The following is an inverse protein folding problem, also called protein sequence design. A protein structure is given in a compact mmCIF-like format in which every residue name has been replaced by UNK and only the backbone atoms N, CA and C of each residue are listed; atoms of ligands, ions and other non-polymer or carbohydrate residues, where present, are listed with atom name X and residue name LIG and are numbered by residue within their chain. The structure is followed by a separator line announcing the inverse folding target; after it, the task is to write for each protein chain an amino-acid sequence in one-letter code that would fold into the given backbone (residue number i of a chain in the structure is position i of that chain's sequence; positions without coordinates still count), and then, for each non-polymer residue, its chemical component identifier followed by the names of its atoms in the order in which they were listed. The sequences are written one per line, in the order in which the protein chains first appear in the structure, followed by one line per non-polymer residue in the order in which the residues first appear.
data_IF_397570235394
#
_entry.id   IF_397570235394
#
_cell.length_a   1.000
_cell.length_b   1.000
_cell.length_c   1.000
_cell.angle_alpha   90.00
_cell.angle_beta   90.00
_cell.angle_gamma   90.00
#
_symmetry.space_group_name_H-M   'P 1'
#
loop_
_entity.id
_entity.type
_entity.pdbx_description
1 polymer ?
#
# COMPACT_ATOMS: atom_id res chain seq x y z
N UNK A 1 -26.21 5.58 -3.00
CA UNK A 1 -25.96 4.56 -2.03
C UNK A 1 -25.17 3.40 -2.51
N UNK A 2 -26.02 2.55 -3.34
CA UNK A 2 -25.61 0.95 -4.02
C UNK A 2 -24.22 0.38 -4.56
N UNK A 3 -23.50 1.70 -5.18
CA UNK A 3 -22.05 1.30 -6.03
C UNK A 3 -20.95 1.37 -4.68
N UNK A 4 -21.17 2.30 -4.06
CA UNK A 4 -20.46 2.16 -2.89
C UNK A 4 -20.28 1.54 -1.76
N UNK A 5 -21.39 1.16 -1.27
CA UNK A 5 -21.47 -0.25 -0.89
C UNK A 5 -21.04 -1.69 -1.62
N UNK A 6 -21.17 -1.42 -2.45
CA UNK A 6 -20.50 -2.76 -3.13
C UNK A 6 -19.11 -3.02 -3.53
N UNK A 7 -18.55 -1.30 -3.59
CA UNK A 7 -17.19 -1.01 -3.36
C UNK A 7 -16.78 -1.88 -1.86
N UNK A 8 -16.95 -0.80 -1.07
CA UNK A 8 -16.69 -1.04 0.28
C UNK A 8 -16.54 -2.52 0.62
N UNK A 9 -17.36 -3.74 -0.35
CA UNK A 9 -17.85 -4.90 0.69
C UNK A 9 -16.74 -6.00 -0.13
N UNK A 10 -16.41 -5.55 -1.54
CA UNK A 10 -15.65 -6.63 -2.11
C UNK A 10 -14.05 -5.73 -1.33
N UNK A 11 -14.04 -5.03 -1.65
CA UNK A 11 -12.51 -4.57 -0.77
C UNK A 11 -12.36 -5.00 0.60
N UNK A 12 -13.30 -5.20 1.17
CA UNK A 12 -13.57 -5.60 2.49
C UNK A 12 -12.81 -7.24 2.56
N UNK A 13 -13.30 -7.76 1.88
CA UNK A 13 -12.96 -9.51 1.13
C UNK A 13 -11.55 -9.30 0.53
N UNK A 14 -11.23 -8.74 0.22
CA UNK A 14 -9.92 -8.48 -0.54
C UNK A 14 -9.14 -8.29 0.37
N UNK A 15 -8.96 -7.83 0.88
CA UNK A 15 -8.21 -7.58 2.49
C UNK A 15 -8.30 -8.86 3.36
N UNK A 16 -9.16 -9.48 3.41
CA UNK A 16 -9.16 -11.13 4.01
C UNK A 16 -8.27 -11.84 3.42
N UNK A 17 -8.49 -11.63 1.76
CA UNK A 17 -7.84 -12.49 0.83
C UNK A 17 -5.75 -12.04 1.50
N UNK A 18 -5.50 -11.32 0.89
CA UNK A 18 -4.66 -10.16 1.71
C UNK A 18 -3.62 -10.96 2.85
N UNK A 19 -4.44 -10.59 3.72
CA UNK A 19 -4.02 -10.70 4.98
C UNK A 19 -3.56 -12.30 4.89
N UNK A 20 -4.69 -13.11 4.63
CA UNK A 20 -4.26 -14.73 4.45
C UNK A 20 -3.09 -15.12 3.68
N UNK A 21 -2.71 -14.39 2.48
CA UNK A 21 -1.86 -14.57 1.23
C UNK A 21 -0.45 -14.49 2.42
N UNK A 22 0.01 -13.14 3.00
CA UNK A 22 0.67 -13.15 4.08
C UNK A 22 1.23 -14.03 5.02
N UNK A 23 0.19 -14.47 5.81
CA UNK A 23 0.59 -15.55 6.67
C UNK A 23 0.63 -16.98 5.81
N UNK A 24 -0.05 -16.93 4.65
CA UNK A 24 0.41 -18.13 4.22
C UNK A 24 2.04 -17.83 3.45
N UNK A 25 2.28 -17.17 3.43
CA UNK A 25 3.61 -16.68 2.35
C UNK A 25 4.44 -16.61 3.82
N UNK A 26 4.32 -16.09 5.33
CA UNK A 26 5.19 -16.23 6.04
C UNK A 26 5.44 -17.48 6.44
N UNK A 27 4.84 -18.44 6.91
CA UNK A 27 4.57 -19.90 7.36
C UNK A 27 5.65 -20.86 6.39
N UNK A 28 5.64 -20.11 5.10
CA UNK A 28 6.79 -20.75 4.33
C UNK A 28 7.85 -20.09 4.42
N UNK A 29 8.18 -19.35 5.11
CA UNK A 29 9.30 -18.40 4.89
C UNK A 29 9.74 -17.46 3.44
N UNK A 30 8.82 -17.44 2.66
CA UNK A 30 8.84 -16.85 1.50
C UNK A 30 8.59 -15.05 1.49
N UNK A 31 8.25 -14.48 2.71
CA UNK A 31 8.26 -13.18 2.93
C UNK A 31 8.59 -12.22 1.60
N UNK A 32 9.70 -12.50 0.89
CA UNK A 32 10.94 -11.67 0.17
C UNK A 32 10.09 -12.10 -0.93
N UNK A 33 8.79 -13.24 -1.16
CA UNK A 33 8.94 -13.39 -2.98
C UNK A 33 8.33 -11.71 -3.78
N UNK A 34 8.32 -11.76 -4.78
CA UNK A 34 7.72 -10.51 -5.60
C UNK A 34 6.43 -10.18 -5.33
N UNK A 35 5.31 -11.44 -5.11
CA UNK A 35 3.89 -10.79 -5.23
C UNK A 35 3.73 -10.68 -3.24
N UNK A 36 4.49 -11.10 -2.41
CA UNK A 36 4.41 -10.00 -1.15
C UNK A 36 4.49 -8.31 -1.44
N UNK A 37 4.80 -8.03 -2.57
CA UNK A 37 5.46 -6.54 -2.33
C UNK A 37 3.91 -5.80 -3.23
N UNK A 38 3.04 -6.75 -4.36
CA UNK A 38 1.71 -6.68 -4.39
C UNK A 38 0.95 -6.75 -3.10
N UNK A 39 0.68 -7.60 -2.78
CA UNK A 39 0.30 -7.86 -1.19
C UNK A 39 0.22 -6.07 -0.68
N UNK A 40 1.39 -5.85 -0.41
CA UNK A 40 1.48 -4.50 0.23
C UNK A 40 1.44 -3.21 -0.32
N UNK A 41 1.31 -3.38 -1.97
CA UNK A 41 0.12 -2.15 -2.37
C UNK A 41 -0.72 -2.07 -2.46
N UNK A 42 -1.70 -3.10 -2.45
CA UNK A 42 -2.89 -3.22 -2.06
C UNK A 42 -3.62 -2.96 -1.09
N UNK A 43 -2.79 -3.44 -0.06
CA UNK A 43 -3.25 -2.43 1.45
C UNK A 43 -3.11 -1.48 1.25
N UNK A 44 -1.61 -1.01 0.74
CA UNK A 44 -1.82 0.44 0.78
C UNK A 44 -2.84 1.55 0.00
N UNK A 45 -3.19 0.97 -0.89
CA UNK A 45 -4.99 1.43 -1.83
C UNK A 45 -5.96 1.22 -0.86
N UNK A 46 -5.77 0.08 -0.11
CA UNK A 46 -6.49 0.05 0.82
C UNK A 46 -7.33 1.07 1.73
N UNK A 47 -5.98 1.52 3.05
CA UNK A 47 -6.10 2.41 3.68
C UNK A 47 -6.01 3.62 3.01
N UNK A 48 -5.79 4.24 1.86
CA UNK A 48 -5.83 5.37 0.99
C UNK A 48 -7.30 5.68 0.93
N UNK A 49 -8.20 4.43 0.79
CA UNK A 49 -10.16 4.65 0.43
C UNK A 49 -10.52 4.62 1.87
N UNK A 50 -9.79 4.78 3.12
CA UNK A 50 -10.39 4.09 3.93
C UNK A 50 -9.67 6.41 4.72
N UNK A 51 -9.05 6.55 4.31
CA UNK A 51 -8.21 8.17 4.73
C UNK A 51 -7.18 7.60 5.63
N UNK A 52 -6.62 6.88 5.84
CA UNK A 52 -5.66 6.25 6.56
C UNK A 52 -4.67 6.57 5.88
N UNK A 53 -3.75 8.00 5.59
CA UNK A 53 -3.07 7.99 4.84
C UNK A 53 -1.62 7.37 5.79
N UNK A 54 -0.94 7.72 6.46
CA UNK A 54 -0.25 7.38 7.93
C UNK A 54 0.21 5.49 6.96
N UNK A 55 -0.92 4.90 7.63
CA UNK A 55 -0.86 3.52 7.27
C UNK A 55 -0.71 2.80 5.45
N UNK A 56 -1.46 4.21 4.86
CA UNK A 56 -1.17 3.61 3.58
C UNK A 56 0.43 4.06 3.01
N UNK A 57 0.64 5.25 3.54
CA UNK A 57 2.11 5.27 3.28
C UNK A 57 3.06 4.42 3.12
N UNK A 58 3.18 3.75 5.04
CA UNK A 58 4.16 2.93 5.20
C UNK A 58 3.98 1.79 4.49
N UNK A 59 2.91 1.01 3.65
CA UNK A 59 2.65 -0.09 2.84
C UNK A 59 3.10 0.30 2.00
N UNK A 60 3.14 1.39 1.20
CA UNK A 60 3.53 1.69 -0.02
C UNK A 60 5.10 1.70 -0.38
N UNK A 61 5.15 2.02 1.25
CA UNK A 61 6.81 2.10 1.22
C UNK A 61 7.99 0.37 1.47
N UNK A 62 6.70 -0.28 1.96
CA UNK A 62 7.45 -1.75 2.32
C UNK A 62 6.99 -2.54 0.57
N UNK A 63 6.62 -2.39 0.08
CA UNK A 63 5.76 -2.65 -1.59
C UNK A 63 6.95 -2.22 -2.16
N UNK A 64 7.25 -0.53 -1.95
CA UNK A 64 8.52 -0.12 -3.03
C UNK A 64 9.85 -0.86 -2.83
N UNK A 65 10.42 -1.31 -1.04
CA UNK A 65 11.37 -1.62 -0.55
C UNK A 65 11.57 -3.05 -1.27
N UNK A 66 10.62 -3.86 -0.99
CA UNK A 66 10.38 -5.27 -1.30
C UNK A 66 10.39 -5.51 -2.64
N UNK A 67 9.39 -4.82 -3.81
CA UNK A 67 10.12 -4.94 -4.94
C UNK A 67 11.33 -4.42 -5.36
N UNK A 68 11.80 -3.34 -4.63
CA UNK A 68 13.28 -3.01 -5.54
C UNK A 68 14.22 -4.15 -4.93
N UNK A 69 14.40 -5.13 -3.83
CA UNK A 69 14.81 -6.28 -3.24
C UNK A 69 14.66 -7.46 -3.70
N UNK A 70 13.53 -7.52 -4.84
CA UNK A 70 13.16 -8.91 -5.21
C UNK A 70 13.03 -8.85 -6.76
N UNK A 71 12.86 -7.64 -7.53
CA UNK A 71 13.01 -7.52 -8.95
C UNK A 71 13.97 -7.32 -9.44
N UNK A 72 14.21 -7.62 -10.49
CA UNK A 72 15.15 -7.22 -11.58
C UNK A 72 15.13 -5.46 -11.73
N UNK A 73 16.15 -4.31 -11.96
CA UNK A 73 16.11 -2.88 -11.55
C UNK A 73 15.54 -2.42 -12.37
N UNK A 74 15.70 -3.15 -13.89
CA UNK A 74 14.54 -2.48 -15.33
C UNK A 74 12.92 -2.73 -14.66
N UNK A 75 12.30 -3.81 -14.60
CA UNK A 75 11.54 -4.19 -13.77
C UNK A 75 10.27 -3.08 -13.74
N UNK A 76 9.66 -2.40 -14.94
CA UNK A 76 8.40 -1.59 -14.88
C UNK A 76 7.66 -1.32 -13.35
N UNK A 77 7.73 -2.42 -12.74
CA UNK A 77 7.13 -2.50 -11.29
C UNK A 77 7.43 -1.92 -9.92
N UNK A 78 9.03 -1.92 -10.16
CA UNK A 78 9.66 -0.95 -9.34
C UNK A 78 9.46 0.83 -9.26
N UNK A 79 9.49 1.05 -11.14
CA UNK A 79 9.18 2.33 -10.52
C UNK A 79 7.77 3.11 -10.19
N UNK A 80 6.44 1.91 -10.75
CA UNK A 80 5.54 2.32 -10.62
C UNK A 80 4.76 1.81 -8.75
N UNK A 81 6.00 1.47 -8.12
CA UNK A 81 6.25 1.08 -6.20
C UNK A 81 6.56 2.38 -6.14
N UNK A 82 7.56 2.58 -6.57
CA UNK A 82 8.61 3.42 -5.78
C UNK A 82 7.81 5.17 -6.47
N UNK A 83 7.59 5.29 -7.47
CA UNK A 83 6.61 6.90 -8.11
C UNK A 83 5.16 6.69 -6.87
N UNK A 84 4.85 5.99 -6.84
CA UNK A 84 3.60 5.84 -5.79
C UNK A 84 3.60 6.18 -4.66
N UNK A 85 4.67 5.57 -4.02
CA UNK A 85 5.38 6.09 -2.71
C UNK A 85 5.73 7.23 -2.69
N UNK A 86 6.40 7.56 -3.42
CA UNK A 86 7.25 9.03 -3.52
C UNK A 86 5.92 9.82 -3.25
N UNK A 87 4.81 10.23 -3.84
CA UNK A 87 3.78 10.67 -4.17
C UNK A 87 3.15 10.96 -2.96
N UNK A 88 2.63 9.86 -2.54
CA UNK A 88 1.77 9.57 -1.41
C UNK A 88 2.25 10.39 -0.02
N UNK A 89 4.23 9.75 0.13
CA UNK A 89 4.57 10.32 0.66
C UNK A 89 4.31 12.13 0.92
N UNK A 90 4.85 12.62 -0.43
CA UNK A 90 4.52 14.07 -0.28
C UNK A 90 2.62 14.27 0.08
N UNK A 91 1.71 13.69 -0.50
CA UNK A 91 0.30 14.15 -0.37
C UNK A 91 0.68 14.06 1.43
N UNK A 92 1.14 13.33 2.47
CA UNK A 92 1.27 13.11 3.45
C UNK A 92 1.76 14.49 3.84
N UNK A 93 2.98 14.95 3.95
CA UNK A 93 3.78 15.53 4.24
C UNK A 93 2.92 17.18 4.27
N UNK A 94 2.28 17.42 3.21
CA UNK A 94 1.73 17.99 2.45
C UNK A 94 -0.10 18.38 3.32
N UNK A 95 -0.29 17.72 3.64
CA UNK A 95 -1.65 17.41 4.77
C UNK A 95 -1.10 18.18 6.14
N UNK A 96 -0.09 17.40 6.53
CA UNK A 96 0.89 17.69 8.18
C UNK A 96 0.75 19.32 8.00
N UNK A 97 1.62 19.82 7.03
CA UNK A 97 1.80 21.13 6.80
C UNK A 97 0.66 22.05 7.07
N UNK A 98 -0.43 21.63 6.44
CA UNK A 98 -1.85 22.05 6.03
C UNK A 98 -2.65 22.48 7.79
N UNK A 99 -2.37 21.07 8.26
CA UNK A 99 -3.33 20.83 9.25
C UNK A 99 -2.33 21.79 10.58
N UNK A 100 -1.07 22.07 10.45
CA UNK A 100 -0.25 22.87 11.49
C UNK A 100 -0.33 23.95 11.31
N UNK A 101 -0.57 24.76 9.75
CA UNK A 101 -0.77 26.14 9.66
C UNK A 101 -2.45 26.41 10.09
N UNK A 102 -2.71 25.36 10.19
CA UNK A 102 -4.76 25.63 10.64
C UNK A 102 -4.85 25.72 12.14
N UNK A 103 -3.68 25.55 13.04
CA UNK A 103 -3.43 25.49 14.35
C UNK A 103 -3.11 26.50 14.82
N UNK A 104 -2.59 27.17 13.52
CA UNK A 104 -2.01 28.98 14.67
C UNK A 104 -3.09 30.00 14.86
#
# INVERSE_FOLDING_TARGET
MGRVHMLQGKMNKSMEFYMLALEFFHRINLIKAPVVAQIYFYMGEWYEQMHQMHQAVEYYERAAELGMATLRPDHPTIKHYTNTFARKKTELLSMESSEEVSRL
#
